data_IF_969371600105
#
_entry.id   IF_969371600105
#
_cell.length_a   1.000
_cell.length_b   1.000
_cell.length_c   1.000
_cell.angle_alpha   90.00
_cell.angle_beta   90.00
_cell.angle_gamma   90.00
#
_symmetry.space_group_name_H-M   'P 1'
#
loop_
_entity.id
_entity.type
_entity.pdbx_description
1 polymer ?
#
# COMPACT_ATOMS: atom_id res chain seq x y z
N UNK A 1 -40.79 -66.24 -0.48
CA UNK A 1 -40.93 -66.53 -1.64
C UNK A 1 -40.31 -65.63 -2.69
N UNK A 2 -38.88 -65.93 -2.61
CA UNK A 2 -38.15 -66.57 -3.32
C UNK A 2 -38.33 -65.71 -5.49
N UNK A 3 -37.76 -65.39 -6.18
CA UNK A 3 -37.67 -65.85 -6.92
C UNK A 3 -36.59 -64.21 -8.04
N UNK A 4 -35.31 -64.35 -7.93
CA UNK A 4 -34.11 -65.10 -8.91
C UNK A 4 -34.25 -64.79 -10.58
N UNK A 5 -33.91 -64.09 -11.34
CA UNK A 5 -33.01 -64.18 -11.83
C UNK A 5 -32.23 -63.45 -13.26
N UNK A 6 -30.93 -63.43 -12.87
CA UNK A 6 -29.92 -62.71 -14.45
C UNK A 6 -30.24 -63.70 -15.26
N UNK A 7 -29.35 -63.47 -16.55
CA UNK A 7 -29.16 -62.59 -17.18
C UNK A 7 -29.10 -62.81 -18.83
N UNK A 8 -28.61 -61.85 -19.39
CA UNK A 8 -28.35 -62.04 -20.98
C UNK A 8 -27.37 -60.86 -21.51
N UNK A 9 -26.17 -61.55 -21.57
CA UNK A 9 -24.72 -60.75 -22.45
C UNK A 9 -25.09 -60.67 -23.61
N UNK A 10 -25.16 -60.08 -24.97
CA UNK A 10 -24.35 -59.93 -26.17
C UNK A 10 -23.57 -58.95 -26.17
N UNK A 11 -22.30 -59.38 -26.59
CA UNK A 11 -20.95 -58.85 -26.95
C UNK A 11 -21.09 -58.64 -28.41
N UNK A 12 -21.16 -57.58 -28.92
CA UNK A 12 -20.39 -57.16 -30.26
C UNK A 12 -19.66 -56.06 -30.36
N UNK A 13 -18.74 -56.66 -30.94
CA UNK A 13 -17.24 -55.34 -30.84
C UNK A 13 -17.61 -54.78 -32.41
N UNK A 14 -17.66 -53.40 -31.93
CA UNK A 14 -17.71 -52.37 -33.40
C UNK A 14 -16.56 -51.61 -33.10
N UNK A 15 -14.83 -51.67 -33.52
CA UNK A 15 -13.92 -50.83 -33.80
C UNK A 15 -14.02 -49.68 -34.05
N UNK A 16 -14.50 -48.87 -33.73
CA UNK A 16 -13.83 -46.93 -34.00
C UNK A 16 -12.80 -46.61 -33.60
N UNK A 17 -12.24 -47.25 -34.45
CA UNK A 17 -10.58 -46.29 -34.08
C UNK A 17 -10.89 -44.33 -34.56
N UNK A 18 -10.87 -44.01 -32.79
CA UNK A 18 -10.54 -42.42 -32.73
C UNK A 18 -8.85 -42.94 -32.74
N UNK A 19 -8.56 -41.82 -34.17
CA UNK A 19 -6.77 -41.91 -34.39
C UNK A 19 -6.18 -40.59 -33.23
N UNK A 20 -5.54 -41.04 -32.30
CA UNK A 20 -4.83 -40.66 -31.77
C UNK A 20 -3.95 -38.99 -32.25
N UNK A 21 -4.37 -37.83 -32.87
CA UNK A 21 -3.62 -36.84 -33.04
C UNK A 21 -2.00 -36.84 -33.00
N UNK A 22 -1.29 -36.65 -33.87
CA UNK A 22 0.59 -36.66 -33.46
C UNK A 22 0.50 -35.75 -33.38
N UNK A 23 2.12 -36.45 -32.21
CA UNK A 23 2.46 -34.98 -31.24
C UNK A 23 2.94 -34.44 -31.97
N UNK A 24 2.37 -32.86 -31.73
CA UNK A 24 3.00 -31.63 -31.98
C UNK A 24 4.56 -31.32 -31.56
N UNK A 25 5.23 -30.78 -32.95
CA UNK A 25 6.45 -30.37 -33.30
C UNK A 25 6.63 -29.32 -32.28
N UNK A 26 8.06 -29.50 -31.84
CA UNK A 26 8.68 -28.33 -30.82
C UNK A 26 9.04 -27.54 -31.22
N UNK A 27 8.05 -26.23 -30.75
CA UNK A 27 8.13 -25.04 -31.23
C UNK A 27 9.26 -24.21 -30.81
N UNK A 28 9.69 -22.91 -32.23
CA UNK A 28 11.11 -22.57 -32.02
C UNK A 28 11.63 -21.77 -30.03
N UNK A 29 12.37 -22.54 -30.07
CA UNK A 29 13.51 -22.34 -28.54
C UNK A 29 13.17 -20.86 -28.21
N UNK A 30 12.38 -20.00 -27.75
CA UNK A 30 12.56 -18.82 -27.25
C UNK A 30 13.91 -18.36 -26.55
N UNK A 31 14.91 -17.86 -27.32
CA UNK A 31 16.21 -17.26 -26.65
C UNK A 31 16.07 -16.48 -25.70
N UNK A 32 16.86 -16.41 -24.71
CA UNK A 32 16.50 -15.33 -23.47
C UNK A 32 16.62 -14.32 -23.97
N UNK A 33 15.69 -13.12 -23.34
CA UNK A 33 15.11 -12.34 -23.04
C UNK A 33 15.24 -12.43 -21.66
N UNK A 34 16.33 -11.82 -20.70
CA UNK A 34 16.82 -11.08 -20.82
C UNK A 34 15.98 -9.73 -20.35
N UNK A 35 16.24 -9.53 -18.90
CA UNK A 35 16.33 -8.80 -17.83
C UNK A 35 15.54 -7.22 -18.29
N UNK A 36 14.30 -7.11 -18.54
CA UNK A 36 13.76 -5.61 -19.01
C UNK A 36 12.53 -5.74 -18.23
N UNK A 37 12.03 -6.04 -17.63
CA UNK A 37 10.42 -6.02 -17.21
C UNK A 37 10.23 -5.90 -15.18
N UNK A 38 11.84 -5.24 -14.49
CA UNK A 38 11.48 -5.13 -13.35
C UNK A 38 11.68 -3.18 -12.92
N UNK A 39 12.11 -2.75 -13.87
CA UNK A 39 12.18 -1.17 -13.71
C UNK A 39 11.60 -0.18 -14.18
N UNK A 40 10.23 -0.45 -13.98
CA UNK A 40 8.95 0.36 -14.28
C UNK A 40 8.06 -0.01 -12.92
N UNK A 41 8.02 0.22 -11.69
CA UNK A 41 7.90 1.00 -10.24
C UNK A 41 8.51 1.63 -9.19
N UNK A 42 9.40 2.52 -9.30
CA UNK A 42 10.40 2.96 -8.11
C UNK A 42 10.64 4.56 -8.36
N UNK A 43 10.24 5.45 -8.21
CA UNK A 43 10.94 6.93 -7.85
C UNK A 43 11.08 7.12 -6.44
N UNK A 44 11.33 6.27 -6.18
CA UNK A 44 11.89 6.83 -4.26
C UNK A 44 13.87 6.28 -4.43
N UNK A 45 14.92 6.30 -5.21
CA UNK A 45 16.10 6.48 -4.45
C UNK A 45 17.03 7.66 -5.46
N UNK A 46 17.10 8.66 -4.89
CA UNK A 46 18.89 9.52 -4.72
C UNK A 46 18.74 11.00 -4.50
N UNK A 47 19.32 10.60 -3.48
CA UNK A 47 19.90 11.90 -3.32
C UNK A 47 21.26 12.47 -4.08
N UNK A 48 21.34 13.76 -4.56
CA UNK A 48 22.15 14.35 -4.90
C UNK A 48 22.30 15.98 -5.77
N UNK A 49 22.72 16.87 -5.46
CA UNK A 49 21.68 18.15 -5.78
C UNK A 49 22.33 18.19 -6.93
N UNK A 50 21.30 18.25 -8.14
CA UNK A 50 21.56 18.93 -9.53
C UNK A 50 20.31 19.37 -9.37
N UNK A 51 20.13 20.87 -10.10
CA UNK A 51 19.46 21.62 -10.16
C UNK A 51 18.81 21.06 -11.28
N UNK A 52 16.97 20.69 -11.03
CA UNK A 52 16.39 19.44 -11.64
C UNK A 52 15.42 20.23 -12.53
N UNK A 53 15.50 20.42 -13.35
CA UNK A 53 14.84 20.77 -14.56
C UNK A 53 13.28 20.74 -14.47
N UNK A 54 12.64 19.83 -13.94
CA UNK A 54 11.33 19.40 -13.53
C UNK A 54 10.74 20.00 -11.87
N UNK A 55 11.70 20.66 -11.43
CA UNK A 55 11.03 21.20 -9.63
C UNK A 55 9.46 22.68 -10.34
N UNK A 56 8.87 21.85 -9.96
CA UNK A 56 7.77 23.13 -9.90
C UNK A 56 7.85 24.17 -9.17
N UNK A 57 8.26 25.40 -10.18
CA UNK A 57 8.36 26.82 -10.08
C UNK A 57 7.43 27.16 -10.85
N UNK A 58 7.31 29.06 -10.67
CA UNK A 58 6.72 30.04 -10.93
C UNK A 58 6.55 29.92 -12.85
N UNK A 59 8.22 29.89 -13.12
CA UNK A 59 8.56 29.47 -14.39
C UNK A 59 8.19 28.54 -15.05
N UNK A 60 8.14 27.63 -14.28
CA UNK A 60 7.63 25.98 -15.23
C UNK A 60 6.26 26.03 -15.39
N UNK A 61 5.47 26.51 -14.31
CA UNK A 61 4.38 26.70 -14.52
C UNK A 61 3.81 27.69 -15.53
N UNK A 62 4.70 28.71 -15.82
CA UNK A 62 4.51 29.88 -16.71
C UNK A 62 4.80 28.92 -18.29
N UNK A 63 5.58 28.17 -18.59
CA UNK A 63 6.13 27.52 -19.33
C UNK A 63 5.45 26.10 -20.40
N UNK A 64 5.08 25.50 -18.87
CA UNK A 64 4.22 24.40 -19.38
C UNK A 64 2.54 24.16 -18.97
N UNK A 65 1.86 25.58 -18.49
CA UNK A 65 0.68 25.71 -18.54
C UNK A 65 -0.09 26.42 -18.83
N UNK A 66 -1.18 26.31 -19.51
CA UNK A 66 -2.10 27.07 -20.16
C UNK A 66 -3.27 28.28 -18.77
N UNK A 67 -3.84 29.43 -18.90
CA UNK A 67 -3.79 30.43 -18.14
C UNK A 67 -4.86 31.32 -18.49
N UNK A 68 -5.24 32.25 -17.62
CA UNK A 68 -6.03 33.18 -18.40
C UNK A 68 -4.85 34.59 -17.68
N UNK A 69 -5.43 35.83 -19.11
CA UNK A 69 -4.69 36.87 -18.25
C UNK A 69 -5.89 37.71 -16.86
N UNK A 70 -6.88 37.12 -16.95
CA UNK A 70 -8.17 38.07 -16.19
C UNK A 70 -8.73 37.15 -16.21
N UNK A 71 -9.85 37.70 -15.02
CA UNK A 71 -11.13 36.79 -14.55
C UNK A 71 -11.95 38.02 -13.89
N UNK A 72 -13.44 37.87 -14.82
CA UNK A 72 -14.97 38.89 -13.91
C UNK A 72 -14.95 38.17 -12.58
N UNK A 73 -15.38 38.96 -11.15
CA UNK A 73 -16.26 38.28 -10.36
C UNK A 73 -17.41 37.80 -10.39
N UNK A 74 -17.56 36.51 -10.15
CA UNK A 74 -18.40 35.87 -10.00
C UNK A 74 -18.89 34.82 -11.44
N UNK A 75 -17.56 34.51 -12.28
CA UNK A 75 -17.00 34.05 -13.61
C UNK A 75 -16.49 32.44 -12.87
N UNK A 76 -17.45 31.49 -13.51
CA UNK A 76 -17.41 29.99 -13.04
C UNK A 76 -15.70 29.46 -13.44
N UNK A 77 -14.90 29.31 -12.80
CA UNK A 77 -14.31 28.42 -13.13
C UNK A 77 -13.80 26.51 -13.45
N UNK A 78 -13.73 26.19 -14.46
CA UNK A 78 -13.82 24.95 -15.36
C UNK A 78 -13.18 23.87 -14.88
N UNK A 79 -11.85 24.36 -15.63
CA UNK A 79 -10.42 24.01 -15.05
C UNK A 79 -9.54 24.45 -14.99
N UNK A 80 -8.04 24.12 -14.83
CA UNK A 80 -6.88 24.78 -14.92
C UNK A 80 -6.75 26.34 -15.99
N UNK A 81 -6.87 25.91 -17.00
CA UNK A 81 -6.63 27.51 -17.86
C UNK A 81 -7.81 28.57 -17.60
N UNK A 82 -8.76 28.26 -16.94
CA UNK A 82 -9.43 29.65 -16.21
C UNK A 82 -9.26 30.11 -15.15
N UNK A 83 -7.95 29.54 -14.56
CA UNK A 83 -6.89 30.35 -13.19
C UNK A 83 -5.88 31.59 -13.99
N UNK A 84 -5.66 31.98 -13.53
CA UNK A 84 -4.32 33.35 -13.72
C UNK A 84 -3.26 32.37 -13.60
N UNK A 85 -1.81 33.24 -13.74
CA UNK A 85 -0.43 32.56 -13.14
C UNK A 85 -0.40 32.62 -11.87
N UNK A 86 -0.72 33.38 -11.28
CA UNK A 86 -0.56 33.78 -9.98
C UNK A 86 -1.86 33.01 -9.09
N UNK A 87 -2.78 32.72 -9.48
CA UNK A 87 -3.62 31.97 -8.79
C UNK A 87 -2.92 29.99 -9.19
N UNK A 88 -2.94 30.01 -10.11
CA UNK A 88 -2.03 28.49 -10.20
C UNK A 88 -0.73 28.77 -9.51
N UNK A 89 0.41 29.58 -9.44
CA UNK A 89 1.46 29.66 -8.56
C UNK A 89 0.70 29.21 -7.34
N UNK A 90 -0.01 30.03 -6.85
CA UNK A 90 -0.59 30.05 -5.19
C UNK A 90 -1.33 28.67 -4.59
N UNK A 91 -2.05 27.88 -6.00
CA UNK A 91 -2.56 26.51 -6.12
C UNK A 91 -1.27 25.85 -5.83
N UNK A 92 -0.22 26.04 -6.00
CA UNK A 92 0.62 25.09 -6.42
C UNK A 92 1.64 24.94 -4.97
N UNK A 93 1.82 25.43 -4.09
CA UNK A 93 1.99 25.66 -3.00
C UNK A 93 0.74 24.20 -1.79
N UNK A 94 -0.03 24.06 -2.25
CA UNK A 94 -0.49 23.54 -1.90
C UNK A 94 0.30 21.76 -2.00
N UNK A 95 -0.30 21.40 -3.46
CA UNK A 95 0.71 20.09 -4.13
C UNK A 95 2.47 20.44 -3.20
N UNK A 96 3.24 21.33 -3.27
CA UNK A 96 4.13 21.40 -2.59
C UNK A 96 4.15 21.01 -0.84
N UNK A 97 3.16 21.51 -0.01
CA UNK A 97 3.16 21.13 1.30
C UNK A 97 2.63 19.44 1.14
N UNK A 98 2.10 19.37 0.42
CA UNK A 98 2.11 17.35 0.20
C UNK A 98 3.62 16.96 -0.15
N UNK A 99 4.40 17.64 -1.09
CA UNK A 99 5.01 16.99 -1.57
C UNK A 99 6.36 16.85 -0.32
N UNK A 100 6.43 17.88 0.14
CA UNK A 100 7.13 18.38 1.44
C UNK A 100 7.21 16.74 2.73
N UNK A 101 5.40 16.34 2.53
CA UNK A 101 5.28 15.78 4.34
C UNK A 101 5.65 14.04 3.54
N UNK A 102 5.44 14.00 1.92
CA UNK A 102 6.11 13.03 1.69
C UNK A 102 7.56 12.94 1.38
N UNK A 103 8.15 13.55 1.55
CA UNK A 103 9.42 13.74 1.12
C UNK A 103 9.88 13.20 -0.23
N UNK A 104 9.57 14.67 -1.02
CA UNK A 104 9.37 14.49 -2.62
C UNK A 104 9.25 15.15 -3.07
N UNK A 105 10.25 15.71 -4.61
CA UNK A 105 10.43 17.15 -4.99
C UNK A 105 8.56 17.17 -5.87
N UNK A 106 8.18 18.28 -6.00
CA UNK A 106 6.50 18.44 -6.65
C UNK A 106 7.21 19.06 -8.30
N UNK A 107 6.74 18.20 -8.91
CA UNK A 107 6.67 18.55 -10.23
C UNK A 107 5.87 19.20 -10.99
N UNK A 108 5.98 19.67 -12.63
CA UNK A 108 5.28 19.38 -13.26
C UNK A 108 4.34 18.84 -13.97
N UNK A 109 4.43 17.82 -13.85
CA UNK A 109 3.99 16.51 -14.38
C UNK A 109 2.84 16.42 -12.79
N UNK A 110 2.90 16.18 -11.70
CA UNK A 110 2.36 16.08 -10.88
C UNK A 110 1.37 17.37 -10.33
N UNK A 111 1.58 18.40 -11.00
CA UNK A 111 1.18 19.59 -10.61
C UNK A 111 -0.63 19.57 -11.77
N UNK A 112 0.17 18.68 -12.74
CA UNK A 112 -0.79 18.63 -14.17
C UNK A 112 -1.94 17.65 -13.75
N UNK A 113 -1.75 16.65 -12.97
CA UNK A 113 -1.77 15.24 -12.67
C UNK A 113 -3.11 16.10 -11.22
N UNK A 114 -2.26 16.76 -10.27
CA UNK A 114 -3.56 17.27 -8.97
C UNK A 114 -4.30 18.21 -9.79
N UNK A 115 -4.19 19.43 -10.57
CA UNK A 115 -5.00 20.03 -11.44
C UNK A 115 -5.92 19.58 -12.24
N UNK A 116 -5.72 18.01 -12.54
CA UNK A 116 -6.98 17.14 -13.16
C UNK A 116 -7.77 16.71 -12.42
N UNK A 117 -7.39 15.99 -10.78
CA UNK A 117 -7.81 15.73 -9.79
C UNK A 117 -8.78 16.76 -8.95
N UNK A 118 -8.39 18.41 -9.07
CA UNK A 118 -9.11 18.87 -9.01
C UNK A 118 -10.71 18.96 -9.84
N UNK A 119 -10.33 19.10 -11.00
CA UNK A 119 -11.91 19.70 -11.80
C UNK A 119 -12.14 18.32 -11.85
N UNK A 120 -11.72 17.35 -11.34
CA UNK A 120 -12.52 15.50 -12.15
C UNK A 120 -14.42 16.25 -11.70
N UNK A 121 -15.24 15.79 -12.36
CA UNK A 121 -16.33 15.90 -12.09
C UNK A 121 -16.84 17.81 -11.35
N UNK A 122 -16.07 18.61 -11.34
CA UNK A 122 -16.40 19.70 -10.15
C UNK A 122 -15.57 20.86 -11.31
N UNK A 123 -16.21 22.07 -10.77
CA UNK A 123 -16.31 23.50 -11.28
C UNK A 123 -16.40 24.51 -9.92
N UNK A 124 -15.95 25.61 -9.88
CA UNK A 124 -16.16 26.37 -8.92
C UNK A 124 -17.97 26.58 -8.24
N UNK A 125 -18.55 26.18 -9.44
CA UNK A 125 -20.00 26.45 -8.53
C UNK A 125 -20.73 25.33 -8.31
N UNK A 126 -19.95 23.77 -7.85
CA UNK A 126 -20.46 22.79 -7.61
C UNK A 126 -19.79 22.76 -6.00
N UNK A 127 -20.90 22.26 -4.98
CA UNK A 127 -20.31 22.04 -3.74
C UNK A 127 -19.15 20.98 -3.47
N UNK A 128 -18.47 21.35 -2.35
CA UNK A 128 -17.28 20.51 -2.12
C UNK A 128 -17.96 20.11 -0.81
N UNK A 129 -17.50 18.51 -1.01
CA UNK A 129 -17.70 17.24 -0.56
C UNK A 129 -16.75 17.47 0.86
N UNK A 130 -17.15 17.12 1.83
CA UNK A 130 -15.87 16.83 3.18
C UNK A 130 -14.90 15.72 2.79
N UNK A 131 -13.61 16.40 2.85
CA UNK A 131 -12.37 15.44 3.10
C UNK A 131 -12.58 14.06 3.55
N UNK A 132 -12.54 13.29 3.08
CA UNK A 132 -12.80 11.95 3.57
C UNK A 132 -11.64 11.00 4.74
N UNK A 133 -11.82 10.94 5.65
CA UNK A 133 -11.65 10.57 6.76
C UNK A 133 -10.65 9.24 6.42
N UNK A 134 -9.40 9.63 7.17
CA UNK A 134 -8.39 8.60 6.98
C UNK A 134 -9.02 7.11 7.79
N UNK A 135 -8.87 6.10 6.33
CA UNK A 135 -9.24 4.64 6.69
C UNK A 135 -8.60 4.01 7.70
N UNK A 136 -8.96 3.51 8.79
CA UNK A 136 -8.62 2.86 9.70
C UNK A 136 -7.86 1.25 9.08
N UNK A 137 -6.84 1.21 9.00
CA UNK A 137 -6.17 -0.18 8.72
C UNK A 137 -7.02 -1.56 8.54
N UNK A 138 -7.23 -2.43 7.97
CA UNK A 138 -8.07 -3.49 8.20
C UNK A 138 -7.11 -4.74 8.84
N UNK A 139 -7.62 -6.02 8.55
CA UNK A 139 -7.41 -6.96 8.76
C UNK A 139 -6.25 -7.39 7.61
N UNK A 140 -7.39 -7.36 6.09
CA UNK A 140 -6.74 -7.82 4.95
C UNK A 140 -5.46 -6.50 4.81
N UNK A 141 -5.50 -5.26 5.16
CA UNK A 141 -4.19 -4.66 4.65
C UNK A 141 -3.04 -4.86 5.19
N UNK A 142 -3.25 -5.38 6.47
CA UNK A 142 -1.81 -5.72 7.00
C UNK A 142 -1.19 -7.23 7.37
N UNK A 143 -2.30 -8.30 7.17
CA UNK A 143 -1.72 -9.74 6.93
C UNK A 143 -2.17 -10.57 5.70
N UNK A 144 -1.25 -11.22 5.07
CA UNK A 144 -1.08 -12.42 4.58
C UNK A 144 -1.75 -13.88 4.98
N UNK A 145 -2.11 -14.36 4.38
CA UNK A 145 -2.72 -15.74 4.47
C UNK A 145 -1.21 -16.70 4.38
N UNK A 146 -0.53 -17.55 5.14
CA UNK A 146 0.74 -18.22 5.06
C UNK A 146 1.09 -19.57 5.18
N UNK A 147 -0.96 -19.75 5.67
CA UNK A 147 -0.55 -21.66 6.42
C UNK A 147 -1.73 -22.10 6.67
N UNK A 148 -1.68 -23.01 7.92
CA UNK A 148 -2.75 -23.69 8.25
C UNK A 148 -2.32 -24.27 9.86
N UNK A 149 -3.14 -24.40 10.67
CA UNK A 149 -3.47 -24.80 11.88
C UNK A 149 -2.71 -26.74 11.91
N UNK A 150 -1.53 -26.93 12.10
CA UNK A 150 -1.51 -28.28 12.18
C UNK A 150 -2.28 -28.83 13.12
N UNK A 151 -2.76 -28.94 14.10
CA UNK A 151 -3.81 -29.39 15.04
C UNK A 151 -4.53 -28.44 15.58
N UNK A 152 -5.69 -28.96 16.62
CA UNK A 152 -6.49 -27.86 17.23
C UNK A 152 -5.61 -27.14 17.92
N UNK A 153 -5.84 -25.58 18.54
CA UNK A 153 -5.06 -24.80 18.89
C UNK A 153 -4.99 -25.20 20.43
N UNK A 154 -4.30 -24.97 21.60
CA UNK A 154 -4.53 -25.48 22.67
C UNK A 154 -5.87 -24.51 23.47
N UNK A 155 -6.49 -24.93 24.40
CA UNK A 155 -7.64 -24.11 24.92
C UNK A 155 -6.83 -23.88 25.76
N UNK A 156 -7.21 -22.00 26.34
CA UNK A 156 -6.36 -21.30 27.24
C UNK A 156 -6.92 -22.02 28.67
N UNK A 157 -6.38 -21.92 29.99
CA UNK A 157 -6.43 -22.64 30.98
C UNK A 157 -7.98 -21.35 31.67
N UNK A 158 -8.20 -20.52 30.99
CA UNK A 158 -9.25 -19.71 31.51
C UNK A 158 -10.56 -20.82 30.92
N UNK A 159 -10.81 -21.06 29.45
CA UNK A 159 -11.49 -21.70 28.68
C UNK A 159 -11.59 -23.30 29.60
N UNK A 160 -10.71 -24.11 29.86
CA UNK A 160 -10.80 -25.10 30.43
C UNK A 160 -11.30 -24.70 32.20
N UNK A 161 -11.09 -23.67 32.75
CA UNK A 161 -11.51 -23.27 34.19
C UNK A 161 -12.99 -22.99 33.67
N UNK A 162 -13.54 -22.49 32.99
CA UNK A 162 -14.89 -22.44 32.22
C UNK A 162 -15.77 -23.67 31.46
N UNK A 163 -15.00 -24.77 31.47
CA UNK A 163 -15.40 -26.16 31.17
C UNK A 163 -15.93 -26.58 29.63
N UNK A 164 -15.10 -26.12 29.18
CA UNK A 164 -14.86 -26.02 27.75
C UNK A 164 -13.74 -26.77 27.08
N UNK A 165 -15.03 -27.69 26.38
CA UNK A 165 -14.10 -29.07 26.07
C UNK A 165 -13.45 -29.22 24.64
N UNK A 166 -12.57 -29.89 24.21
CA UNK A 166 -11.95 -29.93 22.51
C UNK A 166 -12.81 -29.92 21.90
N UNK A 167 -13.94 -30.46 22.27
CA UNK A 167 -15.20 -30.33 20.78
C UNK A 167 -15.91 -28.92 20.40
N UNK A 168 -16.42 -28.66 21.64
CA UNK A 168 -16.24 -26.88 22.33
C UNK A 168 -16.13 -25.85 21.72
N UNK A 169 -14.78 -26.41 21.11
CA UNK A 169 -13.69 -25.64 20.19
C UNK A 169 -14.16 -24.79 19.02
N UNK A 170 -14.32 -23.29 19.03
CA UNK A 170 -13.93 -22.95 17.65
C UNK A 170 -13.72 -22.95 16.46
N UNK A 171 -14.31 -23.24 15.87
CA UNK A 171 -13.86 -23.76 14.23
C UNK A 171 -12.47 -22.84 13.88
N UNK A 172 -12.83 -21.88 14.16
CA UNK A 172 -10.86 -21.03 13.76
C UNK A 172 -10.06 -21.70 14.30
N UNK A 173 -10.26 -22.46 15.17
CA UNK A 173 -9.15 -23.09 16.20
C UNK A 173 -8.86 -24.49 16.01
N UNK A 174 -9.50 -25.42 14.91
CA UNK A 174 -9.66 -26.74 14.35
C UNK A 174 -8.16 -26.80 13.77
N UNK A 175 -7.17 -28.11 13.13
CA UNK A 175 -6.76 -28.34 12.49
C UNK A 175 -7.15 -28.12 10.81
N UNK A 176 -6.69 -27.74 10.22
CA UNK A 176 -6.45 -27.33 8.57
C UNK A 176 -7.28 -26.04 8.31
N UNK A 177 -7.46 -25.09 9.47
CA UNK A 177 -7.50 -23.56 9.33
C UNK A 177 -6.79 -22.99 9.15
N UNK A 178 -6.86 -21.68 8.14
CA UNK A 178 -5.95 -20.86 7.97
C UNK A 178 -5.35 -19.78 8.22
N UNK A 179 -4.19 -19.48 8.62
CA UNK A 179 -3.27 -18.76 9.68
C UNK A 179 -2.83 -17.58 9.03
N UNK A 180 -3.10 -16.69 9.48
CA UNK A 180 -2.23 -15.39 8.74
C UNK A 180 -1.05 -14.90 9.97
N UNK A 181 -0.56 -14.05 9.01
CA UNK A 181 0.79 -13.61 9.55
C UNK A 181 0.94 -11.63 8.92
N UNK A 182 1.06 -10.92 9.51
CA UNK A 182 1.92 -9.94 9.77
C UNK A 182 1.92 -8.96 10.97
N UNK A 183 2.13 -7.14 9.99
CA UNK A 183 2.22 -6.39 10.81
C UNK A 183 0.91 -6.35 11.70
N UNK A 184 0.75 -5.79 12.77
CA UNK A 184 -0.10 -5.29 13.68
C UNK A 184 0.40 -4.24 14.58
N UNK A 185 1.64 -3.75 14.68
CA UNK A 185 2.35 -2.37 15.11
C UNK A 185 3.62 -1.89 14.38
N UNK A 186 3.37 -0.92 13.71
CA UNK A 186 4.89 0.16 13.26
C UNK A 186 5.23 1.42 14.18
N UNK A 187 6.30 1.47 14.97
CA UNK A 187 7.01 2.49 15.37
C UNK A 187 8.34 2.86 14.36
N UNK A 188 8.06 3.86 13.98
CA UNK A 188 9.42 4.60 12.93
C UNK A 188 10.00 5.36 13.58
N UNK A 189 9.91 5.71 15.41
CA UNK A 189 10.86 6.73 16.02
C UNK A 189 11.50 5.41 16.47
N UNK A 190 11.19 4.28 17.27
CA UNK A 190 11.77 3.51 17.98
C UNK A 190 12.44 2.12 16.98
N UNK A 191 11.61 2.34 15.51
CA UNK A 191 12.53 1.44 14.68
C UNK A 191 11.44 0.00 14.97
N UNK A 192 10.46 -0.12 15.58
CA UNK A 192 10.24 -1.48 16.27
C UNK A 192 8.63 -1.49 15.08
N UNK A 193 8.95 -3.29 14.65
CA UNK A 193 7.89 -3.39 14.19
C UNK A 193 7.14 -4.76 14.43
N UNK A 194 6.25 -4.70 15.22
CA UNK A 194 5.75 -5.96 15.77
C UNK A 194 4.80 -6.54 14.64
N UNK A 195 5.27 -7.99 14.90
CA UNK A 195 4.65 -9.07 13.80
C UNK A 195 3.49 -9.87 14.68
N UNK A 196 2.63 -10.70 14.63
CA UNK A 196 2.00 -11.40 14.71
C UNK A 196 1.12 -12.60 14.00
N UNK A 197 0.96 -13.77 14.65
CA UNK A 197 0.34 -14.83 13.81
C UNK A 197 -1.18 -14.45 14.70
N UNK A 198 -1.89 -14.99 13.75
CA UNK A 198 -3.75 -14.86 13.83
C UNK A 198 -4.31 -15.74 13.23
N UNK A 199 -5.30 -16.03 13.88
CA UNK A 199 -6.02 -16.61 12.90
C UNK A 199 -7.40 -15.63 12.07
N UNK A 200 -8.15 -16.52 11.51
CA UNK A 200 -9.22 -15.53 11.03
C UNK A 200 -10.36 -14.56 11.30
N UNK A 201 -10.23 -14.87 12.75
CA UNK A 201 -11.03 -13.94 13.93
C UNK A 201 -9.96 -12.47 14.22
N UNK A 202 -8.99 -12.68 14.17
CA UNK A 202 -7.57 -11.82 14.49
C UNK A 202 -7.48 -12.33 15.97
N UNK A 203 -7.65 -13.36 16.26
CA UNK A 203 -7.01 -13.87 17.53
C UNK A 203 -5.84 -14.42 17.52
N UNK A 204 -4.53 -14.18 18.82
CA UNK A 204 -3.07 -14.79 18.55
C UNK A 204 -3.35 -16.26 18.06
N UNK A 205 -2.05 -16.55 17.78
CA UNK A 205 -2.01 -18.10 17.37
C UNK A 205 -0.41 -18.03 17.86
N UNK A 206 -0.33 -19.24 18.58
CA UNK A 206 1.07 -19.37 18.99
C UNK A 206 2.04 -20.06 17.41
N UNK A 207 3.24 -19.96 17.20
CA UNK A 207 3.87 -20.12 15.35
C UNK A 207 3.77 -21.77 15.64
N UNK A 208 4.30 -22.35 17.15
CA UNK A 208 4.15 -24.00 16.91
C UNK A 208 3.57 -24.72 16.53
N UNK A 209 2.17 -24.10 16.06
CA UNK A 209 1.17 -25.14 15.60
C UNK A 209 0.61 -24.78 14.38
N UNK A 210 1.65 -24.14 13.39
CA UNK A 210 1.03 -23.43 12.33
C UNK A 210 2.36 -24.50 11.17
N UNK A 211 1.53 -24.98 10.28
CA UNK A 211 2.07 -25.50 9.47
C UNK A 211 2.24 -24.83 8.35
N UNK A 212 3.63 -24.05 7.69
CA UNK A 212 3.54 -22.78 6.41
C UNK A 212 3.01 -23.71 5.07
N UNK A 213 2.95 -22.93 3.88
CA UNK A 213 2.27 -23.40 3.18
C UNK A 213 3.59 -23.76 2.24
N UNK A 214 3.59 -24.39 1.16
CA UNK A 214 4.90 -24.98 0.35
C UNK A 214 5.79 -24.01 -0.03
N UNK A 215 7.05 -23.71 0.35
CA UNK A 215 8.27 -22.74 -0.30
C UNK A 215 7.81 -21.58 0.85
N UNK A 216 7.43 -21.47 1.71
CA UNK A 216 7.42 -20.15 2.81
C UNK A 216 8.55 -20.89 4.03
N UNK A 217 9.31 -19.68 4.08
CA UNK A 217 10.13 -19.59 5.06
C UNK A 217 9.93 -18.78 5.55
N UNK A 218 10.45 -18.15 7.53
CA UNK A 218 10.56 -17.40 8.35
C UNK A 218 10.55 -15.48 7.49
N UNK A 219 11.52 -15.54 6.37
CA UNK A 219 12.29 -15.09 5.51
C UNK A 219 11.00 -14.58 4.26
N UNK A 220 10.53 -15.46 3.83
CA UNK A 220 9.61 -15.24 2.94
C UNK A 220 7.95 -14.48 3.32
N UNK A 221 7.56 -15.03 4.15
CA UNK A 221 6.86 -14.25 5.02
C UNK A 221 6.61 -13.18 5.51
N UNK A 222 7.99 -12.62 5.63
CA UNK A 222 8.02 -11.29 6.83
C UNK A 222 8.21 -10.41 5.43
N UNK A 223 8.86 -10.89 4.29
CA UNK A 223 8.87 -10.21 2.82
C UNK A 223 7.76 -9.56 2.40
N UNK A 224 6.61 -10.94 2.44
CA UNK A 224 5.40 -10.84 1.29
C UNK A 224 4.59 -9.73 2.40
N UNK A 225 4.88 -10.26 3.98
CA UNK A 225 3.51 -9.04 4.92
C UNK A 225 4.45 -7.96 4.70
N UNK A 226 5.48 -7.45 4.79
CA UNK A 226 6.50 -6.19 4.40
C UNK A 226 5.53 -5.47 2.89
N UNK A 227 5.46 -6.23 1.83
CA UNK A 227 5.13 -5.64 0.66
C UNK A 227 3.48 -5.23 0.64
N UNK A 228 3.11 -6.70 1.10
CA UNK A 228 1.56 -6.17 1.67
C UNK A 228 1.22 -4.80 2.37
N UNK A 229 1.75 -4.76 3.36
CA UNK A 229 1.34 -3.64 4.15
C UNK A 229 2.02 -2.32 3.59
N UNK A 230 2.99 -2.26 2.90
CA UNK A 230 3.86 -0.80 2.59
C UNK A 230 2.60 -0.62 1.25
N UNK A 231 2.57 -1.40 0.14
CA UNK A 231 1.48 -1.26 -0.41
C UNK A 231 0.14 -0.68 -0.04
N UNK A 232 -0.67 -1.22 0.58
CA UNK A 232 -1.84 -0.68 1.01
C UNK A 232 -1.92 0.65 2.11
N UNK A 233 -0.47 0.61 2.55
CA UNK A 233 -0.19 2.17 3.39
C UNK A 233 -0.38 2.96 2.30
N UNK A 234 0.68 3.03 1.38
CA UNK A 234 0.34 4.09 0.17
C UNK A 234 -0.55 4.41 -0.42
N UNK A 235 -1.84 3.13 -0.39
CA UNK A 235 -2.99 3.77 -1.18
C UNK A 235 -4.15 4.40 -0.28
N UNK A 236 -3.87 3.68 1.08
CA UNK A 236 -4.61 4.83 2.41
C UNK A 236 -3.96 5.41 2.39
N UNK A 237 -2.45 6.52 2.18
CA UNK A 237 -1.65 7.45 2.55
C UNK A 237 -2.31 8.75 1.70
N UNK A 238 -2.04 7.71 0.06
CA UNK A 238 -2.73 8.51 -0.77
C UNK A 238 -3.59 9.25 -1.61
N UNK A 239 -4.83 8.56 -0.96
CA UNK A 239 -6.22 8.25 -1.04
C UNK A 239 -6.78 9.43 -0.33
N UNK A 240 -6.73 9.31 1.12
CA UNK A 240 -6.72 10.27 1.86
C UNK A 240 -5.99 11.48 1.71
N UNK A 241 -4.62 11.94 1.56
CA UNK A 241 -3.70 13.01 1.51
C UNK A 241 -4.34 13.64 0.18
N UNK A 242 -4.61 13.04 -0.95
CA UNK A 242 -4.70 13.59 -1.76
C UNK A 242 -6.51 14.25 -2.13
N UNK A 243 -7.51 13.53 -1.24
CA UNK A 243 -8.38 13.94 -1.08
C UNK A 243 -8.71 15.10 -0.51
N UNK A 244 -7.77 15.13 0.74
CA UNK A 244 -7.68 16.26 1.66
C UNK A 244 -6.95 17.58 1.14
N UNK A 245 -5.97 17.38 -0.05
CA UNK A 245 -5.25 18.32 -0.99
C UNK A 245 -6.36 19.27 -1.82
N UNK A 246 -7.10 18.34 -2.80
CA UNK A 246 -7.93 18.69 -3.40
C UNK A 246 -9.19 19.10 -2.89
N UNK A 247 -9.78 18.79 -2.23
CA UNK A 247 -10.46 20.12 -1.08
C UNK A 247 -10.26 21.13 -0.72
N UNK A 248 -8.88 21.34 -0.53
CA UNK A 248 -8.35 22.55 0.14
C UNK A 248 -8.09 23.37 -1.26
N UNK A 249 -7.63 22.99 -2.27
CA UNK A 249 -7.40 23.87 -3.61
C UNK A 249 -9.26 24.24 -4.10
N UNK A 250 -10.03 23.31 -3.92
CA UNK A 250 -11.74 23.48 -4.42
C UNK A 250 -12.06 24.66 -3.89
N UNK A 251 -11.94 25.24 -2.12
CA UNK A 251 -12.48 26.01 -1.02
C UNK A 251 -11.75 26.88 -1.92
N UNK A 252 -10.43 27.19 -2.16
CA UNK A 252 -9.82 28.19 -2.20
C UNK A 252 -9.97 28.58 -4.40
N UNK A 253 -10.14 28.45 -5.01
CA UNK A 253 -10.76 28.25 -5.85
C UNK A 253 -12.32 29.06 -5.76
N UNK A 254 -13.08 28.10 -5.05
CA UNK A 254 -14.23 28.81 -4.67
C UNK A 254 -14.48 29.99 -4.54
N UNK A 255 -13.70 30.53 -3.65
CA UNK A 255 -13.66 31.99 -2.70
C UNK A 255 -12.92 32.57 -4.09
N UNK A 256 -11.87 32.19 -5.08
CA UNK A 256 -11.35 33.27 -6.02
C UNK A 256 -12.56 33.31 -7.39
N UNK A 257 -13.24 32.38 -7.32
CA UNK A 257 -14.55 32.24 -8.70
C UNK A 257 -15.70 33.78 -7.87
N UNK A 258 -15.67 33.92 -6.95
CA UNK A 258 -16.60 35.22 -6.26
C UNK A 258 -15.88 36.54 -6.14
N UNK A 259 -14.78 36.46 -6.64
CA UNK A 259 -14.08 37.58 -6.80
C UNK A 259 -13.31 37.77 -7.96
N UNK A 260 -13.05 38.86 -8.22
CA UNK A 260 -11.98 39.28 -9.53
C UNK A 260 -10.59 39.43 -9.55
N UNK A 261 -9.88 39.14 -10.45
CA UNK A 261 -8.58 39.10 -10.40
C UNK A 261 -7.46 39.92 -10.26
N UNK A 262 -8.52 41.08 -10.37
CA UNK A 262 -7.52 42.78 -10.01
C UNK A 262 -6.83 42.68 -8.56
N UNK A 263 -7.80 41.74 -7.40
CA UNK A 263 -6.96 41.67 -6.38
C UNK A 263 -6.13 40.28 -6.31
N UNK A 264 -5.25 40.27 -5.46
CA UNK A 264 -3.88 39.35 -4.82
C UNK A 264 -4.23 38.18 -4.77
N UNK A 265 -4.59 37.10 -5.36
CA UNK A 265 -5.33 35.61 -5.25
C UNK A 265 -4.40 35.36 -3.66
N UNK A 266 -5.32 35.08 -2.80
CA UNK A 266 -4.32 34.44 -1.26
C UNK A 266 -5.58 33.12 -0.56
N UNK A 267 -4.36 32.71 -0.02
CA UNK A 267 -4.78 31.68 0.14
C UNK A 267 -5.07 31.32 2.31
N UNK A 268 -6.25 31.57 2.33
CA UNK A 268 -6.16 31.43 3.93
C UNK A 268 -6.16 30.42 4.53
N UNK A 269 -5.57 30.94 6.01
CA UNK A 269 -5.04 29.53 6.66
C UNK A 269 -5.88 28.29 7.16
N UNK A 270 -7.45 28.27 6.71
CA UNK A 270 -8.47 27.59 6.92
C UNK A 270 -8.40 26.66 5.94
N UNK A 271 -7.93 27.36 4.60
CA UNK A 271 -7.75 26.64 3.31
C UNK A 271 -6.54 25.80 3.22
N UNK A 272 -5.61 26.37 3.69
CA UNK A 272 -3.99 25.09 3.66
C UNK A 272 -4.67 23.75 4.64
N UNK A 273 -3.46 22.71 3.39
CA UNK A 273 -3.86 21.11 3.76
C UNK A 273 -3.46 21.04 5.31
N UNK A 274 -3.91 21.02 5.98
CA UNK A 274 -3.83 20.74 8.12
C UNK A 274 -4.14 19.30 7.80
N UNK A 275 -3.48 18.23 8.33
CA UNK A 275 -3.62 16.84 8.95
C UNK A 275 -3.01 16.00 7.69
N UNK A 276 -2.45 16.38 6.89
CA UNK A 276 -1.34 15.86 6.05
C UNK A 276 -0.72 14.71 6.69
N UNK A 277 -1.45 13.40 6.45
CA UNK A 277 -0.10 12.37 6.84
C UNK A 277 1.13 11.61 6.44
N UNK A 278 1.81 11.54 6.62
CA UNK A 278 3.06 11.00 6.39
C UNK A 278 3.34 9.65 5.89
N UNK A 279 4.00 9.37 5.16
CA UNK A 279 4.26 8.26 4.90
C UNK A 279 4.76 7.33 5.74
N UNK A 280 4.67 5.86 6.30
CA UNK A 280 5.10 4.83 7.27
C UNK A 280 5.81 3.70 6.55
N UNK A 281 6.59 2.96 6.42
CA UNK A 281 6.39 1.92 5.69
C UNK A 281 7.49 1.29 6.36
N UNK A 282 7.19 0.01 6.46
CA UNK A 282 7.48 -1.14 7.13
C UNK A 282 9.17 -1.28 6.55
N UNK A 283 9.71 -1.48 5.36
CA UNK A 283 10.55 -1.83 4.63
C UNK A 283 11.81 -0.91 5.22
N UNK A 284 11.76 0.01 5.20
CA UNK A 284 13.18 1.72 5.22
C UNK A 284 12.96 1.18 6.68
N UNK A 285 11.64 1.42 7.84
CA UNK A 285 11.78 1.08 9.54
C UNK A 285 12.76 -0.22 9.81
N UNK A 286 12.60 -1.46 8.80
CA UNK A 286 13.11 -2.40 9.10
C UNK A 286 14.66 -2.39 9.54
N UNK A 287 15.29 -2.15 7.91
CA UNK A 287 16.62 -1.59 7.51
C UNK A 287 16.66 -0.98 8.37
N UNK A 288 16.96 0.57 8.94
CA UNK A 288 17.36 1.24 9.75
C UNK A 288 17.46 0.34 11.04
N UNK A 289 16.07 -0.48 11.67
CA UNK A 289 16.71 -0.98 12.72
C UNK A 289 17.72 -2.27 13.11
N UNK A 290 17.73 -2.93 11.62
CA UNK A 290 18.63 -4.51 11.30
C UNK A 290 20.04 -3.74 11.10
N UNK A 291 20.28 -2.06 10.98
CA UNK A 291 21.54 -1.67 11.29
C UNK A 291 21.85 -1.49 12.25
N UNK A 292 20.92 -0.70 13.34
CA UNK A 292 21.53 -0.73 14.60
C UNK A 292 21.85 -2.12 15.51
N UNK A 293 21.02 -2.68 15.00
CA UNK A 293 21.22 -4.25 15.94
C UNK A 293 22.94 -4.64 15.63
N UNK A 294 23.53 -4.48 14.05
CA UNK A 294 24.45 -4.98 13.48
C UNK A 294 25.38 -3.71 14.40
N UNK A 295 24.90 -2.81 14.80
CA UNK A 295 26.18 -2.05 15.56
C UNK A 295 26.44 -1.70 16.77
N UNK A 296 25.03 -2.22 17.58
CA UNK A 296 24.98 -2.96 19.01
C UNK A 296 25.67 -4.24 19.34
N UNK A 297 25.79 -5.29 18.45
CA UNK A 297 26.51 -6.18 18.21
C UNK A 297 27.76 -6.42 18.27
N UNK A 298 28.63 -5.58 17.12
CA UNK A 298 29.62 -5.23 17.38
C UNK A 298 30.25 -4.63 18.26
N UNK A 299 29.42 -3.65 19.04
CA UNK A 299 29.68 -2.91 20.01
C UNK A 299 30.18 -3.98 21.15
N UNK A 300 29.31 -4.99 21.21
CA UNK A 300 29.13 -5.86 22.59
C UNK A 300 30.49 -6.58 22.23
N UNK A 301 30.47 -7.60 20.79
CA UNK A 301 31.84 -8.11 20.97
C UNK A 301 32.98 -7.68 21.15
N UNK A 302 33.23 -6.00 20.45
CA UNK A 302 34.22 -5.42 21.50
C UNK A 302 34.89 -5.39 22.63
N UNK A 303 33.76 -4.97 23.24
CA UNK A 303 33.79 -4.69 24.93
C UNK A 303 34.02 -5.99 25.28
N UNK A 304 33.38 -7.05 25.60
CA UNK A 304 33.64 -8.34 25.71
C UNK A 304 35.09 -9.09 25.49
N UNK A 305 35.70 -8.52 24.14
CA UNK A 305 36.92 -9.00 24.13
C UNK A 305 38.18 -8.47 24.79
N UNK A 306 37.38 -7.14 25.39
CA UNK A 306 38.20 -6.22 25.72
C UNK A 306 38.55 -6.18 27.42
N UNK A 307 37.64 -7.22 27.91
CA UNK A 307 37.24 -7.66 29.31
C UNK A 307 37.94 -9.35 29.75
N UNK A 308 37.95 -10.04 28.31
CA UNK A 308 38.36 -11.29 28.28
C UNK A 308 40.52 -11.16 28.24
N UNK A 309 40.51 -10.01 28.14
CA UNK A 309 41.80 -9.96 27.85
C UNK A 309 42.36 -9.24 29.53
N UNK A 310 41.50 -8.59 29.89
CA UNK A 310 41.92 -7.78 31.54
C UNK A 310 42.09 -9.08 32.47
N UNK A 311 41.40 -9.96 32.09
CA UNK A 311 41.26 -10.95 33.09
C UNK A 311 42.04 -12.53 32.73
N UNK A 312 43.39 -11.86 31.82
CA UNK A 312 44.39 -13.15 31.31
C UNK A 312 45.69 -12.88 32.21
#
# INVERSE_FOLDING_TARGET
MNNNNLPTSIDDNDDAHLEVPPPRAPGPVRRDAGRAQEARMHPYNQGQGVRNPNRLSLQTIRDTMNYTDYRQANMMIRNGADLTLTELYNISTILRSLAAIMDTPATAPDFERFLAGVFDGWNSNTPIRTADRLRPRQFVDTRIQVGILSQNHPLSAQKIKAGVTPDGQKIERRAGQPIYFGLVGLNSETGVVDWAWRDKKNAGVNPQYVHLDHGQTSITIRTQAMLQYDNMERDRIRAFNSSLVTNCARRVIQKWAQVDTALDPVIDNIDRPFGLMPLQLSGPTIIAEGERLIEAGRAYTAQSQTQHTLFR
#
